data_IF_895025449169
#
_entry.id   IF_895025449169
#
_cell.length_a   1.000
_cell.length_b   1.000
_cell.length_c   1.000
_cell.angle_alpha   90.00
_cell.angle_beta   90.00
_cell.angle_gamma   90.00
#
_symmetry.space_group_name_H-M   'P 1'
#
loop_
_entity.id
_entity.type
_entity.pdbx_description
1 polymer ?
#
# COMPACT_ATOMS: atom_id res chain seq x y z
N UNK A 1 25.73 1.20 -35.61
CA UNK A 1 24.75 1.34 -34.61
C UNK A 1 24.78 2.82 -34.00
N UNK A 2 23.54 3.68 -34.45
CA UNK A 2 23.89 4.81 -33.66
C UNK A 2 23.82 5.05 -32.05
N UNK A 3 24.83 6.07 -31.81
CA UNK A 3 25.29 6.33 -30.63
C UNK A 3 23.61 6.85 -29.74
N UNK A 4 23.65 5.78 -28.40
CA UNK A 4 22.37 6.52 -27.89
C UNK A 4 22.68 7.70 -27.48
N UNK A 5 21.39 8.53 -27.84
CA UNK A 5 21.50 9.87 -27.15
C UNK A 5 21.31 10.21 -25.74
N UNK A 6 22.62 9.96 -24.99
CA UNK A 6 22.51 10.13 -23.64
C UNK A 6 21.45 11.61 -23.02
N UNK A 7 20.07 11.10 -22.66
CA UNK A 7 19.59 12.55 -21.90
C UNK A 7 20.70 13.18 -20.45
N UNK A 8 21.86 13.57 -20.62
CA UNK A 8 22.85 13.65 -20.10
C UNK A 8 23.24 15.37 -20.18
N UNK A 9 22.43 15.99 -19.20
CA UNK A 9 22.87 17.05 -17.95
C UNK A 9 23.42 17.02 -17.85
N UNK A 10 24.31 17.84 -16.78
CA UNK A 10 25.60 17.69 -16.25
C UNK A 10 25.00 16.43 -14.94
N UNK A 11 26.03 15.94 -14.02
CA UNK A 11 25.37 15.00 -13.32
C UNK A 11 25.94 16.00 -11.96
N UNK A 12 24.34 16.27 -11.56
CA UNK A 12 24.73 17.03 -10.64
C UNK A 12 24.73 16.22 -9.02
N UNK A 13 24.86 15.06 -8.93
CA UNK A 13 25.10 14.43 -7.27
C UNK A 13 25.86 13.13 -8.02
N UNK A 14 26.67 12.48 -7.24
CA UNK A 14 27.25 11.02 -7.08
C UNK A 14 27.12 10.47 -5.55
N UNK A 15 26.84 9.05 -5.73
CA UNK A 15 27.17 8.40 -4.20
C UNK A 15 28.56 8.59 -4.15
N UNK A 16 28.24 8.93 -2.59
CA UNK A 16 29.83 8.40 -1.65
C UNK A 16 30.08 7.17 -1.43
N UNK A 17 31.41 7.21 -1.19
CA UNK A 17 31.64 5.99 -0.50
C UNK A 17 31.27 5.20 0.29
N UNK A 18 30.10 5.91 0.95
CA UNK A 18 29.32 4.94 2.32
C UNK A 18 28.28 4.73 1.41
N UNK A 19 27.42 5.09 0.76
CA UNK A 19 26.40 4.84 -0.14
C UNK A 19 27.06 3.46 -1.20
N UNK A 20 28.32 3.19 -1.77
CA UNK A 20 29.08 2.64 -2.74
C UNK A 20 29.35 1.38 -1.87
N UNK A 21 29.72 1.70 0.02
CA UNK A 21 30.01 0.31 0.38
C UNK A 21 28.81 -0.58 1.06
N UNK A 22 28.22 0.45 1.53
CA UNK A 22 27.29 -0.22 2.64
C UNK A 22 25.57 -0.03 2.66
N UNK A 23 25.39 0.52 1.28
CA UNK A 23 23.89 0.44 0.92
C UNK A 23 23.34 -0.97 0.92
N UNK A 24 22.23 -1.43 0.72
CA UNK A 24 21.51 -2.42 0.94
C UNK A 24 21.75 -2.89 -0.79
N UNK A 25 21.73 -2.22 -1.39
CA UNK A 25 22.20 -2.54 -3.32
C UNK A 25 23.61 -2.97 -3.55
N UNK A 26 24.58 -2.33 -2.41
CA UNK A 26 26.17 -3.41 -2.60
C UNK A 26 26.16 -3.97 -1.95
N UNK A 27 25.31 -4.52 -1.17
CA UNK A 27 25.23 -5.81 -0.19
C UNK A 27 24.59 -6.90 -1.04
N UNK A 28 23.44 -6.86 -1.39
CA UNK A 28 23.11 -7.50 -2.68
C UNK A 28 24.04 -8.21 -3.83
N UNK A 29 24.73 -7.03 -4.13
CA UNK A 29 25.96 -6.86 -5.36
C UNK A 29 26.77 -8.13 -4.92
N UNK A 30 27.15 -7.76 -3.72
CA UNK A 30 28.45 -8.59 -2.92
C UNK A 30 27.56 -10.07 -2.55
N UNK A 31 26.53 -10.30 -2.00
CA UNK A 31 26.14 -11.47 -2.00
C UNK A 31 26.20 -12.26 -3.65
N UNK A 32 25.57 -11.69 -4.66
CA UNK A 32 25.56 -12.48 -5.75
C UNK A 32 26.72 -12.10 -6.74
N UNK A 33 28.28 -12.06 -6.01
CA UNK A 33 29.46 -11.66 -6.61
C UNK A 33 29.27 -10.89 -7.90
N UNK A 34 28.33 -9.34 -7.77
CA UNK A 34 28.57 -8.48 -8.84
C UNK A 34 29.37 -7.03 -8.74
N UNK A 35 30.74 -7.48 -9.41
CA UNK A 35 31.49 -6.60 -9.33
C UNK A 35 30.70 -4.49 -8.94
N UNK A 36 29.95 -4.30 -10.31
CA UNK A 36 29.31 -3.03 -9.95
C UNK A 36 28.13 -2.83 -10.14
N UNK A 37 27.36 -1.49 -10.44
CA UNK A 37 26.04 -1.71 -11.16
C UNK A 37 25.63 -1.68 -12.29
N UNK A 38 27.21 -1.89 -13.30
CA UNK A 38 26.50 -1.71 -14.68
C UNK A 38 26.29 -3.32 -15.26
N UNK A 39 27.28 -4.18 -14.15
CA UNK A 39 27.11 -5.88 -14.24
C UNK A 39 25.83 -6.28 -13.66
N UNK A 40 25.14 -5.05 -12.78
CA UNK A 40 24.03 -6.07 -12.64
C UNK A 40 22.92 -5.55 -13.45
N UNK A 41 22.80 -4.11 -13.86
CA UNK A 41 21.92 -3.70 -14.89
C UNK A 41 22.28 -4.80 -16.12
N UNK A 42 23.32 -4.78 -16.76
CA UNK A 42 23.02 -6.22 -17.68
C UNK A 42 22.84 -7.46 -17.35
N UNK A 43 22.93 -8.37 -16.17
CA UNK A 43 22.61 -9.59 -15.49
C UNK A 43 20.92 -9.47 -15.44
N UNK A 44 20.48 -8.24 -14.46
CA UNK A 44 18.97 -8.33 -13.90
C UNK A 44 17.91 -8.04 -15.55
N UNK A 45 18.57 -7.75 -16.19
CA UNK A 45 17.67 -7.61 -17.74
C UNK A 45 17.61 -8.34 -18.48
N UNK A 46 18.69 -9.01 -18.57
CA UNK A 46 19.25 -10.71 -19.48
C UNK A 46 18.68 -11.40 -18.64
N UNK A 47 18.84 -11.78 -17.54
CA UNK A 47 17.79 -13.15 -16.83
C UNK A 47 16.86 -12.36 -15.87
N UNK A 48 15.92 -12.02 -15.94
CA UNK A 48 14.80 -11.30 -14.82
C UNK A 48 13.97 -12.61 -14.06
N UNK A 49 14.36 -14.22 -14.69
CA UNK A 49 13.72 -14.76 -13.68
C UNK A 49 14.84 -14.86 -12.44
N UNK A 50 16.24 -14.93 -12.61
CA UNK A 50 17.04 -15.24 -11.66
C UNK A 50 17.54 -13.83 -10.49
N UNK A 51 16.84 -12.71 -11.30
CA UNK A 51 17.20 -11.40 -10.91
C UNK A 51 15.96 -11.21 -9.68
N UNK A 52 14.60 -11.52 -10.28
CA UNK A 52 13.38 -11.59 -9.24
C UNK A 52 13.94 -12.64 -8.26
N UNK A 53 14.27 -14.37 -8.68
CA UNK A 53 14.74 -14.92 -7.23
C UNK A 53 15.68 -14.72 -6.38
N UNK A 54 16.41 -13.99 -6.57
CA UNK A 54 17.96 -13.33 -5.89
C UNK A 54 16.76 -12.27 -4.80
N UNK A 55 16.27 -11.55 -5.68
CA UNK A 55 15.78 -10.36 -4.75
C UNK A 55 14.71 -10.86 -3.73
N UNK A 56 13.56 -11.86 -4.17
CA UNK A 56 13.15 -12.43 -3.02
C UNK A 56 13.55 -13.27 -1.92
N UNK A 57 14.84 -13.57 -2.42
CA UNK A 57 15.61 -14.68 -1.17
C UNK A 57 16.14 -13.60 -0.48
N UNK A 58 16.69 -12.09 -0.94
CA UNK A 58 17.68 -11.13 -0.21
C UNK A 58 17.31 -10.53 0.48
N UNK A 59 15.68 -10.15 0.00
CA UNK A 59 14.67 -9.59 1.34
C UNK A 59 14.03 -10.68 2.57
N UNK A 60 13.83 -12.17 1.67
CA UNK A 60 13.38 -12.94 3.15
C UNK A 60 11.91 -12.78 2.64
N UNK A 61 11.43 -12.78 1.53
CA UNK A 61 10.37 -12.82 1.74
C UNK A 61 9.68 -14.06 1.30
N UNK A 62 8.72 -14.81 1.84
CA UNK A 62 8.35 -15.78 2.78
C UNK A 62 6.41 -15.63 1.79
N UNK A 63 6.71 -17.03 1.78
CA UNK A 63 5.32 -17.51 1.19
C UNK A 63 4.79 -18.91 1.87
N UNK A 64 3.81 -18.71 1.68
CA UNK A 64 2.61 -19.84 2.68
C UNK A 64 2.91 -20.91 2.18
N UNK A 65 2.70 -20.88 0.90
CA UNK A 65 2.56 -21.83 -0.29
C UNK A 65 3.67 -21.37 -1.43
N UNK A 66 5.23 -22.09 -1.55
CA UNK A 66 6.01 -21.99 -2.46
C UNK A 66 5.52 -22.43 -4.35
N UNK A 67 6.49 -21.23 -4.94
CA UNK A 67 5.62 -21.21 -6.40
C UNK A 67 7.08 -22.36 -6.84
N UNK A 68 6.00 -22.88 -8.20
CA UNK A 68 7.02 -24.13 -8.74
C UNK A 68 7.62 -23.07 -10.18
N UNK A 69 7.43 -21.50 -10.49
CA UNK A 69 8.46 -21.13 -11.19
C UNK A 69 8.14 -19.69 -10.78
N UNK A 70 8.99 -18.67 -11.14
CA UNK A 70 9.42 -17.56 -10.56
C UNK A 70 8.29 -16.45 -12.02
N UNK A 71 8.35 -17.27 -13.05
CA UNK A 71 7.81 -16.54 -13.88
C UNK A 71 7.69 -17.70 -14.98
N UNK A 72 6.21 -17.58 -15.41
CA UNK A 72 5.60 -18.37 -16.70
C UNK A 72 4.75 -17.33 -17.82
N UNK A 73 5.62 -17.33 -18.86
CA UNK A 73 6.06 -16.54 -20.29
C UNK A 73 4.99 -17.11 -21.56
N UNK A 74 4.31 -18.36 -21.02
CA UNK A 74 3.84 -19.19 -21.78
C UNK A 74 2.55 -18.46 -22.86
N UNK A 75 2.29 -17.55 -22.28
CA UNK A 75 1.05 -16.70 -22.91
C UNK A 75 1.93 -15.14 -23.60
N UNK A 76 2.73 -15.32 -23.74
CA UNK A 76 3.70 -14.48 -24.55
C UNK A 76 3.74 -13.27 -22.50
N UNK A 77 5.12 -12.12 -23.20
CA UNK A 77 5.73 -11.16 -22.71
C UNK A 77 4.55 -10.03 -21.94
N UNK A 78 3.79 -9.98 -22.36
CA UNK A 78 2.70 -8.62 -22.18
C UNK A 78 1.48 -9.58 -21.31
N UNK A 79 1.68 -11.00 -21.04
CA UNK A 79 0.62 -12.09 -19.75
C UNK A 79 1.36 -12.60 -19.13
N UNK A 80 2.65 -12.48 -18.25
CA UNK A 80 3.48 -13.18 -17.58
C UNK A 80 2.70 -13.37 -16.54
N UNK A 81 2.97 -14.44 -15.89
CA UNK A 81 2.23 -14.76 -14.58
C UNK A 81 3.33 -15.20 -13.68
N UNK A 82 3.58 -14.57 -12.61
CA UNK A 82 4.54 -14.57 -11.33
C UNK A 82 4.26 -15.22 -10.37
N UNK A 83 5.10 -15.86 -9.84
CA UNK A 83 5.17 -16.79 -8.77
C UNK A 83 4.54 -18.09 -8.71
N UNK A 84 4.40 -18.56 -10.03
CA UNK A 84 3.17 -19.53 -10.29
C UNK A 84 2.70 -20.60 -9.74
N UNK A 85 1.42 -20.34 -9.10
CA UNK A 85 0.90 -21.32 -7.48
C UNK A 85 1.03 -21.04 -6.39
N UNK A 86 2.42 -20.22 -6.54
CA UNK A 86 2.84 -19.55 -5.02
C UNK A 86 1.57 -18.65 -4.15
N UNK A 87 1.55 -18.80 -2.47
CA UNK A 87 0.50 -18.21 -1.72
C UNK A 87 1.16 -17.17 -0.97
N UNK A 88 1.00 -16.14 -0.67
CA UNK A 88 1.50 -15.12 0.63
C UNK A 88 0.44 -14.20 0.42
N UNK A 89 0.85 -13.26 1.66
CA UNK A 89 0.10 -11.71 1.82
C UNK A 89 1.39 -10.79 1.89
N UNK A 90 1.11 -9.94 1.55
CA UNK A 90 2.02 -8.83 1.59
C UNK A 90 2.06 -8.32 2.94
N UNK A 91 1.19 -7.86 3.77
CA UNK A 91 1.26 -8.16 5.38
C UNK A 91 2.03 -8.37 5.67
N UNK A 92 1.97 -10.23 5.55
CA UNK A 92 2.76 -10.86 6.28
C UNK A 92 4.41 -10.97 6.40
N UNK A 93 4.82 -10.41 4.93
CA UNK A 93 6.03 -9.79 4.82
C UNK A 93 6.49 -8.89 5.28
N UNK A 94 5.83 -7.40 4.93
CA UNK A 94 6.00 -6.26 5.61
C UNK A 94 5.82 -5.95 7.41
N UNK A 95 4.94 -6.93 8.14
CA UNK A 95 4.56 -6.81 9.39
C UNK A 95 4.63 -8.13 9.93
N UNK A 96 3.91 -9.07 9.79
CA UNK A 96 3.53 -9.96 10.73
C UNK A 96 4.81 -10.92 11.23
N UNK A 97 5.70 -11.08 10.02
CA UNK A 97 6.71 -11.88 10.25
C UNK A 97 8.03 -11.23 11.81
N UNK A 98 7.72 -10.18 11.84
CA UNK A 98 8.51 -9.23 12.48
C UNK A 98 7.96 -9.29 14.32
N UNK A 99 6.53 -9.84 14.49
CA UNK A 99 6.23 -9.55 15.68
C UNK A 99 6.63 -11.05 16.26
N UNK A 100 7.42 -11.06 17.47
CA UNK A 100 8.21 -12.06 18.61
C UNK A 100 9.23 -12.00 18.41
N UNK A 101 9.62 -10.99 17.18
CA UNK A 101 11.26 -10.68 16.99
C UNK A 101 11.59 -9.56 17.93
N UNK A 102 13.15 -9.36 18.04
CA UNK A 102 13.40 -7.91 18.53
C UNK A 102 13.14 -7.09 17.01
N UNK A 103 12.62 -7.21 16.01
CA UNK A 103 12.03 -6.32 15.22
C UNK A 103 10.77 -5.17 15.73
N UNK A 104 10.35 -6.11 16.32
CA UNK A 104 8.63 -5.43 16.86
C UNK A 104 9.00 -4.46 17.47
N UNK A 105 9.88 -4.39 18.22
CA UNK A 105 9.63 -2.73 18.97
C UNK A 105 10.48 -1.40 18.59
N UNK A 106 11.03 -2.00 16.89
CA UNK A 106 11.90 -0.64 16.20
C UNK A 106 10.64 0.17 15.93
N UNK A 107 10.78 1.07 15.03
CA UNK A 107 9.64 2.04 14.40
C UNK A 107 9.80 1.78 13.33
N UNK A 108 8.48 1.43 13.03
CA UNK A 108 7.66 1.20 11.75
C UNK A 108 7.40 2.20 10.78
N UNK A 109 6.97 3.29 11.83
CA UNK A 109 6.51 4.49 11.00
C UNK A 109 6.39 5.32 12.00
N UNK A 110 7.38 6.86 10.97
CA UNK A 110 7.78 8.24 11.35
C UNK A 110 6.60 8.94 10.85
N UNK A 111 5.91 9.98 11.16
CA UNK A 111 5.05 10.99 10.50
C UNK A 111 4.95 12.10 10.99
N UNK A 112 5.04 13.17 10.55
CA UNK A 112 5.01 14.71 10.50
C UNK A 112 4.32 15.40 10.13
N UNK A 113 3.55 16.06 10.71
CA UNK A 113 2.47 17.10 10.30
C UNK A 113 2.90 18.43 9.77
N UNK A 114 1.78 19.15 9.20
CA UNK A 114 1.93 20.57 8.62
C UNK A 114 2.32 21.52 9.78
N UNK A 115 1.89 21.48 11.38
CA UNK A 115 2.33 22.41 12.25
C UNK A 115 2.82 21.63 13.12
N UNK A 116 4.40 20.77 12.73
CA UNK A 116 5.53 20.29 13.17
C UNK A 116 4.89 19.14 14.27
N UNK A 117 4.03 18.58 14.32
CA UNK A 117 3.57 17.56 15.36
C UNK A 117 4.12 16.46 14.91
N UNK A 118 4.74 15.65 15.11
CA UNK A 118 5.63 13.97 14.87
C UNK A 118 4.96 12.97 15.91
N UNK A 119 4.43 12.07 15.26
CA UNK A 119 3.74 10.16 15.55
C UNK A 119 4.78 9.48 15.67
N UNK A 120 4.91 8.56 15.94
CA UNK A 120 6.13 7.02 15.44
C UNK A 120 5.24 6.25 16.01
N UNK A 121 4.78 4.82 15.25
CA UNK A 121 4.95 3.56 15.66
C UNK A 121 5.52 3.11 15.88
N UNK A 122 6.07 1.88 16.49
CA UNK A 122 6.76 0.64 16.55
C UNK A 122 6.06 -0.33 15.65
N UNK A 123 6.66 -1.60 15.36
CA UNK A 123 6.35 -2.80 14.41
C UNK A 123 4.84 -3.29 15.14
N UNK A 124 5.35 -3.61 16.37
CA UNK A 124 3.86 -4.04 17.27
C UNK A 124 3.03 -2.94 17.45
N UNK A 125 2.63 -1.85 17.54
CA UNK A 125 1.94 -0.69 17.60
C UNK A 125 1.20 -0.92 16.27
N UNK A 126 1.83 -0.82 15.09
CA UNK A 126 1.15 -0.87 13.88
C UNK A 126 0.78 -1.65 13.81
N UNK A 127 1.04 -3.43 14.19
CA UNK A 127 0.63 -4.68 14.28
C UNK A 127 -0.69 -4.41 15.00
N UNK A 128 -1.11 -4.14 15.66
CA UNK A 128 -2.04 -4.04 16.83
C UNK A 128 -3.35 -3.11 15.98
N UNK A 129 -2.78 -2.07 16.10
CA UNK A 129 -3.29 -1.32 14.58
C UNK A 129 -4.58 -2.02 13.20
N UNK A 130 -3.36 -2.46 12.82
CA UNK A 130 -3.74 -3.08 11.45
C UNK A 130 -4.94 -4.35 11.59
N UNK A 131 -4.30 -5.00 12.79
CA UNK A 131 -5.09 -5.95 13.04
C UNK A 131 -6.81 -5.95 13.39
N UNK A 132 -7.09 -4.70 14.39
CA UNK A 132 -8.27 -3.90 14.98
C UNK A 132 -8.69 -3.64 13.71
N UNK A 133 -8.21 -2.89 12.57
CA UNK A 133 -8.77 -2.24 11.16
C UNK A 133 -9.26 -3.21 10.39
N UNK A 134 -8.06 -4.54 10.58
CA UNK A 134 -8.28 -5.39 9.89
C UNK A 134 -9.98 -6.74 10.05
N UNK A 135 -10.43 -6.36 11.68
CA UNK A 135 -11.52 -7.10 12.10
C UNK A 135 -12.84 -6.14 12.31
N UNK A 136 -12.72 -4.53 11.47
CA UNK A 136 -13.66 -4.17 11.61
C UNK A 136 -14.10 -3.95 10.44
N UNK A 137 -12.94 -4.19 9.30
CA UNK A 137 -13.63 -4.54 7.76
C UNK A 137 -14.73 -5.54 7.83
N UNK A 138 -14.18 -7.01 8.54
CA UNK A 138 -14.62 -7.91 8.56
C UNK A 138 -15.85 -7.84 9.07
N UNK A 139 -16.10 -7.21 10.14
CA UNK A 139 -17.15 -7.05 10.98
C UNK A 139 -18.38 -6.38 9.75
N UNK A 140 -17.84 -6.14 8.64
CA UNK A 140 -18.85 -5.08 7.85
C UNK A 140 -18.89 -6.21 6.39
N UNK A 141 -18.47 -7.43 6.54
CA UNK A 141 -18.30 -7.90 5.81
C UNK A 141 -17.82 -8.17 4.42
N UNK A 142 -16.40 -7.56 4.18
CA UNK A 142 -15.85 -7.09 3.93
C UNK A 142 -14.54 -7.87 3.85
N UNK A 143 -13.80 -8.59 2.62
CA UNK A 143 -12.59 -9.68 2.62
C UNK A 143 -11.77 -9.99 1.51
N UNK A 144 -11.84 -10.52 0.68
CA UNK A 144 -11.00 -11.25 -0.40
C UNK A 144 -11.33 -10.75 -1.58
N UNK A 145 -10.66 -10.05 -2.45
CA UNK A 145 -11.44 -9.48 -3.63
C UNK A 145 -12.27 -8.30 -3.62
N UNK A 146 -12.54 -8.05 -2.64
CA UNK A 146 -12.96 -7.05 -1.82
C UNK A 146 -12.61 -5.33 -2.36
N UNK A 147 -13.03 -4.57 -3.26
CA UNK A 147 -12.35 -3.31 -3.75
C UNK A 147 -12.80 -2.09 -2.16
N UNK A 148 -11.89 -1.82 -1.59
CA UNK A 148 -11.72 -0.13 -0.36
C UNK A 148 -10.84 1.04 -1.32
N UNK A 149 -11.80 1.65 -1.09
CA UNK A 149 -11.40 3.40 -1.52
C UNK A 149 -10.41 3.55 -0.14
N UNK A 150 -9.32 5.04 -0.21
CA UNK A 150 -8.38 5.34 0.80
C UNK A 150 -8.68 7.08 -0.17
N UNK A 151 -9.41 7.61 0.30
CA UNK A 151 -9.33 8.98 -0.13
C UNK A 151 -9.22 9.89 1.75
N UNK A 152 -7.65 9.81 1.28
CA UNK A 152 -7.08 10.33 2.84
C UNK A 152 -5.85 11.01 2.97
N UNK A 153 -6.02 11.90 3.70
CA UNK A 153 -4.42 12.91 3.67
C UNK A 153 -3.39 11.53 4.11
N UNK A 154 -1.98 11.97 3.84
CA UNK A 154 -1.01 11.27 4.44
C UNK A 154 -0.94 11.42 6.03
N UNK A 155 -1.57 10.32 6.61
CA UNK A 155 -1.41 10.43 8.01
C UNK A 155 -0.91 8.67 8.83
N UNK A 156 -0.55 8.89 9.60
CA UNK A 156 -0.53 7.34 10.23
C UNK A 156 -1.95 6.70 9.75
N UNK A 157 -3.07 6.81 10.13
CA UNK A 157 -4.57 6.10 9.97
C UNK A 157 -4.26 5.27 8.61
N UNK A 158 -3.64 6.28 7.31
CA UNK A 158 -3.85 5.92 6.03
C UNK A 158 -3.10 4.36 6.24
N UNK A 159 -1.56 4.35 6.83
CA UNK A 159 -1.09 3.55 6.52
C UNK A 159 -1.85 2.05 6.90
N UNK A 160 -2.30 2.30 8.21
CA UNK A 160 -3.17 0.89 9.05
C UNK A 160 -4.37 0.81 8.23
N UNK A 161 -4.72 1.40 7.38
CA UNK A 161 -6.07 0.85 6.53
C UNK A 161 -5.72 0.15 5.57
N UNK A 162 -4.30 1.01 4.47
CA UNK A 162 -3.94 0.43 3.94
C UNK A 162 -3.25 -0.93 4.24
N UNK A 163 -2.50 -1.30 5.10
CA UNK A 163 -2.56 -2.67 5.34
C UNK A 163 -3.62 -3.57 6.32
N UNK A 164 -4.31 -3.31 6.26
CA UNK A 164 -6.01 -3.91 7.06
C UNK A 164 -6.37 -4.45 5.74
N UNK A 165 -6.58 -3.36 4.60
CA UNK A 165 -7.44 -3.75 3.41
C UNK A 165 -6.46 -4.88 3.04
N UNK A 166 -5.37 -4.94 2.99
CA UNK A 166 -4.12 -5.77 2.34
C UNK A 166 -4.28 -7.68 2.89
N UNK A 167 -4.40 -6.85 4.37
CA UNK A 167 -4.31 -7.85 5.40
C UNK A 167 -5.65 -9.35 4.96
N UNK A 168 -6.88 -8.76 4.93
CA UNK A 168 -8.27 -9.20 4.94
C UNK A 168 -8.18 -9.61 3.00
N UNK A 169 -6.81 -9.24 2.15
CA UNK A 169 -6.84 -10.18 1.07
C UNK A 169 -8.45 -9.09 0.20
N UNK A 170 -8.53 -7.74 1.09
CA UNK A 170 -9.14 -6.81 -0.05
C UNK A 170 -8.21 -5.99 -1.30
N UNK A 171 -8.87 -5.67 -2.32
CA UNK A 171 -8.36 -4.71 -3.24
C UNK A 171 -8.02 -2.90 -2.78
N UNK A 172 -6.58 -3.04 -2.67
CA UNK A 172 -6.70 -0.86 -2.24
C UNK A 172 -6.89 -0.39 -3.54
N UNK A 173 -7.76 0.68 -3.00
CA UNK A 173 -7.79 1.79 -4.28
C UNK A 173 -7.33 3.39 -3.34
N UNK A 174 -6.26 3.64 -4.12
CA UNK A 174 -5.85 4.92 -3.54
C UNK A 174 -6.22 6.03 -4.68
N UNK A 175 -7.03 6.81 -3.85
CA UNK A 175 -7.10 8.17 -4.41
C UNK A 175 -6.63 9.65 -3.86
N UNK A 176 -6.68 10.13 -4.40
CA UNK A 176 -5.68 11.68 -4.52
C UNK A 176 -6.21 12.05 -3.68
N UNK A 177 -6.29 12.66 -2.48
CA UNK A 177 -6.78 13.56 -1.42
C UNK A 177 -7.03 15.40 -1.81
N UNK A 178 -6.81 15.54 -2.98
CA UNK A 178 -7.16 16.90 -4.00
C UNK A 178 -8.50 16.79 -5.20
N UNK A 179 -8.90 14.90 -5.27
CA UNK A 179 -9.95 14.85 -6.20
C UNK A 179 -11.32 15.34 -6.19
N UNK A 180 -12.20 15.99 -6.53
CA UNK A 180 -13.02 16.44 -6.62
C UNK A 180 -14.31 15.03 -6.73
N UNK A 181 -15.68 15.37 -6.46
CA UNK A 181 -16.61 14.59 -6.65
C UNK A 181 -16.21 13.31 -8.03
N UNK A 182 -16.41 14.02 -9.08
CA UNK A 182 -16.90 13.54 -10.11
C UNK A 182 -15.41 12.19 -9.92
N UNK A 183 -14.30 12.34 -9.94
CA UNK A 183 -12.97 11.62 -9.99
C UNK A 183 -12.97 10.90 -9.06
N UNK A 184 -13.60 11.02 -7.51
CA UNK A 184 -13.58 10.20 -6.66
C UNK A 184 -14.64 8.79 -7.06
N UNK A 185 -16.07 9.48 -7.32
CA UNK A 185 -17.20 8.66 -7.60
C UNK A 185 -16.70 8.06 -9.00
N UNK A 186 -16.40 8.25 -10.16
CA UNK A 186 -16.15 7.55 -10.85
C UNK A 186 -15.18 6.11 -10.62
N UNK A 187 -13.98 6.58 -10.11
CA UNK A 187 -13.32 5.47 -9.70
C UNK A 187 -13.68 4.41 -8.50
N UNK A 188 -14.77 4.74 -7.67
CA UNK A 188 -15.00 3.81 -7.13
C UNK A 188 -16.56 3.16 -7.58
N UNK A 189 -17.22 3.83 -8.62
CA UNK A 189 -17.69 3.52 -9.27
C UNK A 189 -17.36 1.80 -10.24
N UNK A 190 -16.24 2.41 -10.79
CA UNK A 190 -15.45 1.40 -11.47
C UNK A 190 -15.06 0.06 -11.37
N UNK A 191 -14.53 0.49 -9.84
CA UNK A 191 -13.85 -0.55 -9.18
C UNK A 191 -14.89 -1.43 -7.56
N UNK A 192 -16.34 -1.09 -8.41
CA UNK A 192 -17.23 -1.91 -7.17
C UNK A 192 -17.13 -1.74 -6.01
N UNK A 193 -16.30 -0.47 -5.35
CA UNK A 193 -15.81 -0.41 -4.14
C UNK A 193 -17.17 -0.94 -3.27
N UNK A 194 -16.67 -1.13 -1.75
CA UNK A 194 -18.22 -1.19 -1.17
C UNK A 194 -17.47 -0.72 0.51
N UNK A 195 -16.39 -0.33 0.48
CA UNK A 195 -16.30 1.10 1.33
C UNK A 195 -15.28 2.23 1.50
N UNK A 196 -15.11 3.00 1.95
CA UNK A 196 -14.11 4.33 1.56
C UNK A 196 -13.77 4.76 3.07
N UNK A 197 -12.45 4.47 3.33
CA UNK A 197 -11.47 5.61 4.17
C UNK A 197 -11.97 7.15 4.02
N UNK A 198 -12.01 7.85 4.71
CA UNK A 198 -11.74 9.07 4.15
C UNK A 198 -11.60 9.73 5.97
N UNK A 199 -11.46 11.45 5.47
CA UNK A 199 -11.64 12.29 6.87
C UNK A 199 -12.71 13.26 7.05
N UNK A 200 -12.74 13.86 7.94
CA UNK A 200 -13.70 14.88 8.30
C UNK A 200 -13.02 15.88 7.36
N UNK A 201 -11.74 16.20 7.82
CA UNK A 201 -11.02 17.40 6.83
C UNK A 201 -9.43 16.92 6.98
N UNK A 202 -8.71 17.96 6.58
CA UNK A 202 -7.47 18.09 6.60
C UNK A 202 -6.72 19.27 6.77
N UNK A 203 -5.67 19.72 7.68
CA UNK A 203 -4.97 21.75 6.81
C UNK A 203 -4.06 20.89 6.09
N UNK A 204 -4.10 22.13 4.94
CA UNK A 204 -3.32 22.39 4.18
C UNK A 204 -2.96 23.70 3.48
N UNK A 205 -1.81 24.36 4.08
CA UNK A 205 -1.67 25.45 3.78
C UNK A 205 -2.27 26.64 4.71
N UNK A 206 -2.22 25.74 5.92
CA UNK A 206 -2.76 26.48 6.91
C UNK A 206 -4.69 26.96 6.70
N UNK A 207 -5.15 26.09 6.04
CA UNK A 207 -6.91 25.84 5.58
C UNK A 207 -7.35 24.68 5.36
N UNK A 208 -8.04 24.35 5.82
CA UNK A 208 -9.03 23.27 6.20
C UNK A 208 -9.63 22.74 4.58
N UNK A 209 -8.94 21.45 4.50
CA UNK A 209 -9.49 20.82 3.25
C UNK A 209 -11.31 19.96 3.46
N UNK A 210 -11.98 20.59 3.10
CA UNK A 210 -13.34 19.43 3.24
C UNK A 210 -12.98 17.80 2.41
N UNK A 211 -13.12 16.74 3.23
CA UNK A 211 -13.07 15.58 2.39
C UNK A 211 -14.65 14.85 2.86
N UNK A 212 -14.77 15.21 3.76
CA UNK A 212 -16.19 14.32 4.09
C UNK A 212 -17.27 14.57 2.91
N UNK A 213 -17.33 16.03 2.69
CA UNK A 213 -18.38 16.65 2.12
C UNK A 213 -18.23 16.03 0.42
N UNK A 214 -17.08 15.81 0.13
CA UNK A 214 -16.71 15.48 -1.43
C UNK A 214 -16.71 13.87 -1.06
N UNK A 215 -16.60 13.00 -0.13
CA UNK A 215 -16.97 11.92 0.23
C UNK A 215 -18.60 11.34 -0.01
N UNK A 216 -19.54 12.13 0.82
CA UNK A 216 -20.92 12.32 0.80
C UNK A 216 -21.13 12.41 -0.85
N UNK A 217 -20.80 12.97 -1.56
CA UNK A 217 -21.42 13.35 -3.01
C UNK A 217 -21.45 12.35 -3.50
N UNK A 218 -20.12 11.64 -3.22
CA UNK A 218 -19.37 10.74 -4.42
C UNK A 218 -20.34 9.60 -4.54
N UNK A 219 -20.91 9.14 -2.44
CA UNK A 219 -21.15 7.76 -2.43
C UNK A 219 -22.60 7.55 -2.59
N UNK A 220 -23.55 9.08 -3.10
CA UNK A 220 -24.45 9.22 -3.64
C UNK A 220 -24.97 8.49 -5.37
N UNK A 221 -23.48 8.37 -5.82
CA UNK A 221 -23.29 7.99 -7.14
C UNK A 221 -23.01 6.84 -7.37
N UNK A 222 -22.77 6.31 -6.20
CA UNK A 222 -21.86 4.75 -6.06
C UNK A 222 -23.15 3.95 -5.56
N UNK A 223 -23.68 3.12 -6.04
CA UNK A 223 -24.19 2.41 -5.09
C UNK A 223 -23.99 1.25 -4.66
N UNK A 224 -22.70 0.53 -4.89
CA UNK A 224 -22.05 -0.61 -4.30
C UNK A 224 -21.61 0.16 -2.90
N UNK A 225 -21.23 1.67 -2.66
CA UNK A 225 -20.69 2.04 -1.51
C UNK A 225 -21.35 2.04 -0.32
N UNK A 226 -20.99 1.02 0.47
CA UNK A 226 -22.06 0.64 1.77
C UNK A 226 -21.64 1.44 3.12
N UNK A 227 -20.33 1.64 3.06
CA UNK A 227 -19.67 2.49 4.43
C UNK A 227 -18.41 2.91 3.95
N UNK A 228 -18.97 4.04 5.15
CA UNK A 228 -17.71 5.22 5.09
C UNK A 228 -17.60 5.37 6.79
N UNK A 229 -15.80 4.96 6.40
CA UNK A 229 -15.01 4.96 8.00
C UNK A 229 -13.99 6.57 7.60
N UNK A 230 -14.20 6.94 8.75
CA UNK A 230 -14.45 8.47 8.52
C UNK A 230 -12.93 9.08 9.89
N UNK A 231 -12.04 9.80 9.72
CA UNK A 231 -11.15 9.97 10.94
C UNK A 231 -11.10 11.05 10.53
N UNK A 232 -11.12 11.16 12.36
CA UNK A 232 -11.39 13.18 12.94
C UNK A 232 -9.91 13.60 12.84
N UNK A 233 -9.35 14.65 11.73
CA UNK A 233 -8.23 15.34 11.72
C UNK A 233 -8.01 16.64 11.66
N UNK A 234 -9.20 17.70 10.92
CA UNK A 234 -9.56 18.89 11.24
C UNK A 234 -10.31 19.21 12.22
N UNK A 235 -10.78 18.51 13.19
CA UNK A 235 -11.92 18.93 14.04
C UNK A 235 -13.01 19.65 13.72
N UNK A 236 -13.68 19.35 11.68
CA UNK A 236 -14.85 20.02 11.13
C UNK A 236 -15.97 19.24 11.97
N UNK A 237 -17.01 19.78 12.02
CA UNK A 237 -18.52 19.40 12.32
C UNK A 237 -18.77 18.83 10.83
N UNK A 238 -19.01 17.56 10.63
CA UNK A 238 -19.88 16.94 9.49
C UNK A 238 -21.09 16.07 9.99
N UNK A 239 -21.82 16.12 8.39
CA UNK A 239 -23.02 15.49 8.64
C UNK A 239 -22.32 13.46 8.52
N UNK A 240 -23.20 13.05 9.31
CA UNK A 240 -22.88 11.31 9.55
C UNK A 240 -24.07 10.44 9.76
N UNK A 241 -24.05 9.85 8.70
CA UNK A 241 -25.21 8.60 8.13
C UNK A 241 -25.45 7.33 9.37
N UNK A 242 -25.55 7.73 10.04
CA UNK A 242 -25.31 6.11 10.79
C UNK A 242 -25.61 5.25 10.58
N UNK A 243 -26.51 5.04 9.56
CA UNK A 243 -26.45 3.49 8.31
C UNK A 243 -25.23 2.95 7.59
N UNK A 244 -24.35 4.35 7.46
CA UNK A 244 -23.47 4.47 6.28
C UNK A 244 -22.02 4.46 7.00
N UNK A 245 -22.10 5.72 7.96
CA UNK A 245 -20.72 6.08 8.33
C UNK A 245 -20.76 5.56 10.39
N UNK A 246 -19.07 5.54 9.95
CA UNK A 246 -18.14 4.95 10.89
C UNK A 246 -16.95 5.68 11.44
N UNK A 247 -17.14 5.80 12.53
CA UNK A 247 -16.29 7.26 12.98
C UNK A 247 -14.97 5.96 13.19
N UNK A 248 -13.69 6.55 12.72
CA UNK A 248 -12.44 5.69 13.12
C UNK A 248 -12.53 5.14 14.51
N UNK A 249 -12.38 6.21 15.92
CA UNK A 249 -11.58 5.75 16.94
C UNK A 249 -12.80 4.74 17.46
N UNK A 250 -14.16 4.96 17.39
CA UNK A 250 -15.07 4.65 17.52
C UNK A 250 -15.46 2.94 17.26
N UNK A 251 -15.25 3.02 16.21
CA UNK A 251 -15.43 1.36 15.13
C UNK A 251 -14.19 0.85 15.29
N UNK A 252 -12.83 1.11 14.67
CA UNK A 252 -12.00 0.00 15.17
C UNK A 252 -11.24 0.32 16.24
N UNK A 253 -11.08 0.95 17.25
CA UNK A 253 -10.37 0.76 18.32
C UNK A 253 -11.16 -0.11 19.65
N UNK A 254 -12.47 -0.74 19.14
CA UNK A 254 -13.38 -1.01 19.63
C UNK A 254 -13.06 -2.92 19.70
N UNK A 255 -12.21 -3.18 18.28
CA UNK A 255 -12.03 -4.63 17.67
C UNK A 255 -10.93 -4.79 18.90
N UNK A 256 -10.51 -6.71 18.36
CA UNK A 256 -9.76 -7.45 18.62
C UNK A 256 -8.16 -7.04 17.92
N UNK A 257 -6.91 -6.29 18.42
CA UNK A 257 -6.01 -6.34 18.12
C UNK A 257 -5.37 -7.95 17.42
N UNK A 258 -5.99 -8.83 17.58
CA UNK A 258 -5.64 -10.49 16.88
C UNK A 258 -6.54 -10.68 15.83
N UNK A 259 -5.84 -10.87 14.62
CA UNK A 259 -6.73 -11.12 13.25
C UNK A 259 -5.88 -11.73 12.58
N UNK A 260 -6.14 -12.79 12.11
CA UNK A 260 -5.53 -13.56 10.95
C UNK A 260 -5.15 -12.97 9.73
N UNK A 261 -4.43 -13.12 9.07
CA UNK A 261 -4.23 -12.43 7.64
C UNK A 261 -4.43 -13.50 6.58
N UNK A 262 -5.04 -12.66 5.66
CA UNK A 262 -5.72 -13.91 5.02
C UNK A 262 -4.65 -14.07 3.53
N UNK A 263 -4.95 -15.59 3.39
CA UNK A 263 -4.03 -16.34 2.04
C UNK A 263 -4.69 -16.04 0.79
N UNK A 264 -3.38 -15.09 0.21
CA UNK A 264 -4.05 -14.68 -1.31
C UNK A 264 -2.92 -15.46 -1.96
N UNK A 265 -3.22 -15.51 -3.21
CA UNK A 265 -2.57 -15.93 -4.47
C UNK A 265 -1.58 -15.31 -4.79
N UNK A 266 -0.61 -15.57 -5.67
CA UNK A 266 0.63 -14.10 -6.46
C UNK A 266 -0.18 -13.66 -7.41
N UNK A 267 -1.05 -14.19 -7.85
CA UNK A 267 -1.94 -13.29 -9.45
C UNK A 267 -3.22 -12.68 -8.73
N UNK A 268 -3.52 -12.69 -7.44
CA UNK A 268 -4.44 -11.96 -6.57
C UNK A 268 -4.30 -10.54 -6.67
N UNK A 269 -5.21 -9.85 -7.03
CA UNK A 269 -5.19 -8.20 -7.27
C UNK A 269 -5.09 -7.29 -5.73
N UNK A 270 -4.02 -7.20 -5.80
CA UNK A 270 -3.86 -5.95 -4.58
C UNK A 270 -3.97 -4.89 -4.24
N UNK A 271 -4.21 -4.03 -5.96
CA UNK A 271 -4.55 -3.04 -5.84
C UNK A 271 -4.45 -2.22 -7.35
N UNK A 272 -5.84 -1.61 -7.43
CA UNK A 272 -6.76 -0.79 -8.30
C UNK A 272 -5.69 0.67 -8.46
N UNK A 273 -4.80 1.34 -9.72
CA UNK A 273 -4.20 2.39 -9.76
C UNK A 273 -4.71 3.05 -10.88
N UNK A 274 -5.43 4.33 -10.74
CA UNK A 274 -5.49 5.13 -12.42
C UNK A 274 -4.09 6.11 -12.31
N UNK A 275 -3.58 6.34 -13.70
CA UNK A 275 -2.50 7.20 -13.97
C UNK A 275 -3.53 8.15 -14.86
N UNK A 276 -2.82 9.20 -14.78
CA UNK A 276 -3.22 10.16 -15.99
C UNK A 276 -3.59 10.14 -17.42
N UNK A 277 -2.90 9.08 -17.59
CA UNK A 277 -3.31 8.69 -19.11
C UNK A 277 -4.94 7.35 -19.36
N UNK A 278 -5.95 7.61 -17.97
CA UNK A 278 -6.98 6.67 -18.00
C UNK A 278 -7.85 7.33 -18.20
N UNK A 279 -7.67 8.68 -17.99
CA UNK A 279 -9.39 9.26 -17.94
C UNK A 279 -8.60 10.42 -19.10
N UNK A 280 -9.02 10.17 -20.42
CA UNK A 280 -9.20 11.26 -21.17
C UNK A 280 -10.66 11.62 -21.52
#
# INVERSE_FOLDING_TARGET
>A
MPASQTLSGPIVWRPNQDYLENSRLAEFMRAHSIANFDQLMVRSTQDVPWFTEAVLQFLDIRFYKPYSRVVDLSRGIAWPEWCVGGQMNIVHNCLDKYIGTPIEAKTALIWEGEDGNAKTLSYAELFSQVNQAANALRSLGLGKGDAVGLFMPMTPQIVVALLAIAKIGGVILPLFSGYGVEAVASRLADAEAKALFTADGFPRRGKPVEMKSIADKAAKQVPSLKHLIVVKLAGVEVPIDLARDHWWDEFINTQSDQAETEVTNAEDPLMVIYTSGTTG
#
